data_IF_474091210961
#
_entry.id   IF_474091210961
#
_cell.length_a   1.000
_cell.length_b   1.000
_cell.length_c   1.000
_cell.angle_alpha   90.00
_cell.angle_beta   90.00
_cell.angle_gamma   90.00
#
_symmetry.space_group_name_H-M   'P 1'
#
loop_
_entity.id
_entity.type
_entity.pdbx_description
1 polymer ?
#
# COMPACT_ATOMS: atom_id res chain seq x y z
N UNK A 1 30.10 -14.91 -20.35
CA UNK A 1 30.80 -14.23 -19.23
C UNK A 1 29.73 -12.95 -20.20
N UNK A 2 28.72 -13.11 -18.94
CA UNK A 2 28.48 -10.93 -18.52
C UNK A 2 27.79 -10.05 -19.70
N UNK A 3 26.57 -9.94 -19.77
CA UNK A 3 25.75 -9.07 -19.65
C UNK A 3 26.08 -7.38 -18.96
N UNK A 4 25.40 -6.53 -19.71
CA UNK A 4 24.63 -5.79 -19.49
C UNK A 4 24.42 -4.10 -20.04
N UNK A 5 23.03 -4.55 -19.59
CA UNK A 5 22.33 -3.38 -20.85
C UNK A 5 22.30 -1.84 -19.61
N UNK A 6 22.91 -1.02 -20.80
CA UNK A 6 22.16 0.64 -19.94
C UNK A 6 20.59 1.20 -20.34
N UNK A 7 19.93 1.12 -19.63
CA UNK A 7 18.86 1.64 -19.55
C UNK A 7 19.09 3.55 -20.10
N UNK A 8 18.13 3.96 -21.45
CA UNK A 8 18.10 5.24 -21.56
C UNK A 8 16.50 5.75 -21.05
N UNK A 9 16.27 6.59 -20.41
CA UNK A 9 14.68 6.82 -20.01
C UNK A 9 14.34 7.73 -20.77
N UNK A 10 12.93 7.07 -21.50
CA UNK A 10 11.92 7.97 -22.09
C UNK A 10 11.19 9.15 -21.93
N UNK A 11 12.22 10.84 -21.69
CA UNK A 11 10.82 11.68 -21.27
C UNK A 11 11.51 12.91 -22.62
N UNK A 12 10.08 13.70 -23.01
CA UNK A 12 10.29 14.80 -23.93
C UNK A 12 9.49 14.33 -25.48
N UNK A 13 7.77 14.66 -25.06
CA UNK A 13 7.19 14.79 -26.28
C UNK A 13 6.75 16.22 -25.80
N UNK A 14 7.02 17.08 -26.09
CA UNK A 14 6.20 18.59 -26.35
C UNK A 14 5.71 18.54 -27.77
N UNK A 15 4.24 18.43 -27.76
CA UNK A 15 2.91 18.99 -27.84
C UNK A 15 3.00 20.21 -28.50
N UNK A 16 3.08 20.97 -29.39
CA UNK A 16 2.80 22.27 -29.83
C UNK A 16 1.18 22.00 -30.01
N UNK A 17 0.19 22.67 -29.91
CA UNK A 17 -1.63 22.35 -30.00
C UNK A 17 -1.36 24.24 -30.35
N UNK A 18 -1.58 24.39 -32.12
CA UNK A 18 -2.30 25.14 -32.73
C UNK A 18 -3.77 25.43 -32.08
N UNK A 19 -3.89 27.01 -31.55
CA UNK A 19 -5.33 27.55 -31.54
C UNK A 19 -5.81 27.44 -33.16
N UNK A 20 -6.99 26.50 -33.11
CA UNK A 20 -7.80 26.71 -34.38
C UNK A 20 -8.88 25.28 -34.51
N UNK A 21 -9.63 25.25 -33.07
CA UNK A 21 -10.53 24.52 -33.41
C UNK A 21 -12.11 24.76 -31.46
N UNK A 22 -11.82 25.80 -31.82
CA UNK A 22 -13.28 26.57 -31.08
C UNK A 22 -14.20 26.59 -32.36
N UNK A 23 -15.50 25.95 -32.18
CA UNK A 23 -17.05 26.38 -32.86
C UNK A 23 -17.20 24.73 -33.52
N UNK A 24 -17.82 24.37 -32.77
CA UNK A 24 -19.17 23.91 -33.17
C UNK A 24 -19.92 22.85 -32.10
N UNK A 25 -20.85 23.14 -31.30
CA UNK A 25 -21.89 22.04 -31.07
C UNK A 25 -23.01 22.58 -29.66
N UNK A 26 -23.25 23.67 -30.06
CA UNK A 26 -25.00 24.15 -29.63
C UNK A 26 -25.99 22.69 -30.24
N UNK A 27 -26.60 22.82 -29.22
CA UNK A 27 -28.57 22.08 -30.00
C UNK A 27 -28.18 20.44 -29.27
N UNK A 28 -28.10 20.22 -27.99
CA UNK A 28 -28.99 18.81 -27.77
C UNK A 28 -30.29 19.32 -26.78
N UNK A 29 -31.10 18.22 -27.00
CA UNK A 29 -32.72 18.78 -26.25
C UNK A 29 -32.81 18.64 -24.73
N UNK A 30 -33.53 19.10 -23.78
CA UNK A 30 -33.68 19.58 -22.64
C UNK A 30 -34.13 18.19 -21.95
N UNK A 31 -33.45 17.34 -20.81
CA UNK A 31 -34.29 16.17 -20.41
C UNK A 31 -35.27 16.08 -19.80
N UNK A 32 -35.80 15.36 -19.50
CA UNK A 32 -37.66 15.28 -19.08
C UNK A 32 -36.99 15.03 -17.19
N UNK A 33 -37.88 16.15 -15.89
CA UNK A 33 -38.27 15.76 -14.75
C UNK A 33 -38.32 14.54 -14.37
N UNK A 34 -37.93 13.61 -12.99
CA UNK A 34 -38.33 12.65 -12.29
C UNK A 34 -39.79 12.86 -12.26
N UNK A 35 -40.62 11.73 -12.37
CA UNK A 35 -41.46 11.02 -11.50
C UNK A 35 -41.82 10.55 -10.79
N UNK A 36 -42.39 10.45 -9.64
CA UNK A 36 -42.35 9.86 -7.81
C UNK A 36 -42.59 8.72 -8.77
N UNK A 37 -42.31 7.25 -7.82
CA UNK A 37 -42.88 6.30 -7.20
C UNK A 37 -42.46 5.84 -6.51
N UNK A 38 -43.34 4.90 -5.55
CA UNK A 38 -43.48 4.74 -4.09
C UNK A 38 -42.14 3.87 -3.01
N UNK A 39 -42.23 4.03 -2.11
CA UNK A 39 -41.71 2.98 -1.03
C UNK A 39 -42.52 1.40 -1.12
N UNK A 40 -41.66 0.66 -1.34
CA UNK A 40 -41.95 -1.34 -0.99
C UNK A 40 -40.86 -1.58 -0.29
N UNK A 41 -41.08 -2.54 0.38
CA UNK A 41 -40.07 -2.91 1.50
C UNK A 41 -38.83 -3.78 1.27
N UNK A 42 -37.86 -4.00 2.23
CA UNK A 42 -36.66 -4.52 1.64
C UNK A 42 -36.52 -5.56 2.49
N UNK A 43 -37.17 -6.73 2.15
CA UNK A 43 -36.57 -8.20 2.01
C UNK A 43 -34.89 -8.71 1.32
N UNK A 44 -33.96 -7.92 1.39
CA UNK A 44 -32.60 -8.20 0.99
C UNK A 44 -32.07 -9.25 1.63
N UNK A 45 -32.26 -10.74 0.88
CA UNK A 45 -31.05 -11.30 1.93
C UNK A 45 -29.81 -11.12 1.44
N UNK A 46 -28.93 -11.09 2.75
CA UNK A 46 -27.58 -11.24 2.13
C UNK A 46 -26.94 -12.46 2.22
N UNK A 47 -27.03 -12.61 0.69
CA UNK A 47 -26.13 -13.25 0.16
C UNK A 47 -24.75 -13.06 0.27
N UNK A 48 -24.24 -13.87 1.36
CA UNK A 48 -22.41 -13.96 1.58
C UNK A 48 -21.75 -13.92 0.39
N UNK A 49 -20.93 -13.15 0.28
CA UNK A 49 -20.12 -12.96 -0.60
C UNK A 49 -19.07 -14.43 -0.44
N UNK A 50 -18.77 -15.41 -1.39
CA UNK A 50 -17.86 -16.22 -1.28
C UNK A 50 -16.89 -15.83 -0.91
N UNK A 51 -16.06 -16.16 -0.38
CA UNK A 51 -14.40 -15.83 -0.42
C UNK A 51 -13.79 -15.79 -1.62
N UNK A 52 -13.01 -14.57 -1.86
CA UNK A 52 -11.87 -14.89 -3.19
C UNK A 52 -11.23 -15.64 -3.10
N UNK A 53 -10.71 -16.44 -3.81
CA UNK A 53 -9.92 -17.24 -4.82
C UNK A 53 -10.18 -18.40 -5.26
N UNK A 54 -10.91 -17.97 -6.65
CA UNK A 54 -10.94 -18.75 -7.96
C UNK A 54 -9.72 -19.11 -8.41
N UNK A 55 -9.25 -20.38 -7.96
CA UNK A 55 -7.84 -21.21 -8.79
C UNK A 55 -8.89 -21.00 -10.27
N UNK A 56 -8.48 -20.15 -10.85
CA UNK A 56 -8.62 -20.73 -12.47
C UNK A 56 -8.04 -22.46 -13.03
N UNK A 57 -8.92 -23.17 -13.26
CA UNK A 57 -8.73 -24.48 -13.56
C UNK A 57 -7.39 -24.21 -14.72
N UNK A 58 -6.11 -24.17 -14.65
CA UNK A 58 -4.84 -24.42 -15.04
C UNK A 58 -5.33 -25.64 -16.13
N UNK A 59 -6.34 -25.93 -16.60
CA UNK A 59 -6.83 -26.68 -17.83
C UNK A 59 -7.18 -25.65 -18.62
N UNK A 60 -6.37 -25.03 -19.45
CA UNK A 60 -6.68 -24.28 -21.15
C UNK A 60 -6.75 -26.15 -21.85
N UNK A 61 -8.36 -26.13 -21.92
CA UNK A 61 -8.80 -27.11 -22.21
C UNK A 61 -8.35 -27.62 -23.67
N UNK A 62 -7.67 -28.61 -23.96
CA UNK A 62 -7.34 -29.40 -25.81
C UNK A 62 -8.09 -28.45 -26.31
N UNK A 63 -9.27 -28.95 -26.12
CA UNK A 63 -10.77 -28.31 -26.72
C UNK A 63 -10.62 -27.07 -27.33
N UNK A 64 -10.30 -26.15 -26.26
CA UNK A 64 -10.29 -24.76 -26.97
C UNK A 64 -8.87 -24.57 -27.38
N UNK A 65 -7.67 -24.82 -27.61
CA UNK A 65 -6.83 -24.52 -28.24
C UNK A 65 -7.16 -25.09 -29.87
N UNK A 66 -7.70 -26.37 -30.06
CA UNK A 66 -8.89 -26.64 -30.98
C UNK A 66 -9.31 -26.10 -31.91
N UNK A 67 -10.19 -25.31 -31.15
CA UNK A 67 -11.38 -24.45 -31.24
C UNK A 67 -10.27 -23.14 -32.13
N UNK A 68 -9.58 -22.37 -31.16
CA UNK A 68 -8.84 -21.49 -31.97
C UNK A 68 -8.05 -21.70 -32.93
N UNK A 69 -7.71 -23.02 -33.39
CA UNK A 69 -6.51 -23.53 -34.66
C UNK A 69 -7.88 -23.16 -35.53
N UNK A 70 -8.53 -24.12 -35.12
CA UNK A 70 -9.99 -24.45 -35.91
C UNK A 70 -10.55 -23.21 -36.59
N UNK A 71 -11.00 -21.92 -36.16
CA UNK A 71 -11.21 -20.81 -35.67
C UNK A 71 -10.32 -20.12 -36.84
N UNK A 72 -8.57 -19.96 -36.42
CA UNK A 72 -7.83 -19.25 -37.72
C UNK A 72 -7.74 -19.89 -38.72
N UNK A 73 -7.89 -21.42 -38.65
CA UNK A 73 -8.11 -22.52 -40.28
C UNK A 73 -8.89 -22.04 -40.75
N UNK A 74 -9.92 -21.22 -40.75
CA UNK A 74 -11.21 -20.88 -41.38
C UNK A 74 -10.46 -19.95 -42.72
N UNK A 75 -9.65 -19.66 -42.59
CA UNK A 75 -8.97 -18.01 -43.22
C UNK A 75 -8.10 -18.77 -44.48
N UNK A 76 -8.20 -20.43 -44.22
CA UNK A 76 -7.25 -20.79 -45.32
C UNK A 76 -8.26 -21.53 -45.88
N UNK A 77 -9.40 -21.60 -45.86
CA UNK A 77 -10.94 -21.95 -46.42
C UNK A 77 -11.44 -21.57 -47.99
N UNK A 78 -11.00 -22.31 -48.92
CA UNK A 78 -11.18 -21.96 -50.09
C UNK A 78 -10.14 -20.57 -50.75
N UNK A 79 -8.86 -20.65 -50.07
CA UNK A 79 -7.90 -20.40 -51.19
C UNK A 79 -7.02 -21.67 -51.58
N UNK A 80 -7.01 -21.12 -52.97
CA UNK A 80 -6.48 -21.90 -54.17
C UNK A 80 -4.91 -21.12 -54.51
N UNK A 81 -4.07 -21.18 -53.61
CA UNK A 81 -2.81 -20.42 -53.98
C UNK A 81 -1.67 -21.13 -54.65
N UNK A 82 -1.72 -21.28 -56.01
CA UNK A 82 -1.05 -22.27 -57.19
C UNK A 82 0.63 -21.61 -57.33
N UNK A 83 0.85 -20.27 -56.64
CA UNK A 83 2.37 -19.92 -56.78
C UNK A 83 3.17 -20.01 -55.29
N UNK A 84 4.18 -20.45 -55.83
CA UNK A 84 5.47 -20.98 -55.00
C UNK A 84 6.22 -19.51 -54.30
N UNK A 85 6.34 -19.46 -53.35
CA UNK A 85 7.17 -18.36 -52.69
C UNK A 85 8.67 -18.18 -53.18
N UNK A 86 8.99 -17.04 -54.55
CA UNK A 86 10.23 -17.10 -55.12
C UNK A 86 11.27 -17.10 -53.32
N UNK A 87 12.70 -17.40 -53.17
CA UNK A 87 13.57 -16.98 -52.47
C UNK A 87 14.01 -15.50 -52.28
N UNK A 88 13.92 -15.10 -53.47
CA UNK A 88 14.25 -13.61 -53.53
C UNK A 88 12.95 -12.43 -53.14
N UNK A 89 11.21 -13.31 -52.63
CA UNK A 89 10.39 -12.46 -52.15
C UNK A 89 10.44 -13.15 -50.85
N UNK A 90 11.67 -14.07 -50.48
CA UNK A 90 10.68 -14.47 -48.98
C UNK A 90 11.30 -13.74 -47.75
N UNK A 91 10.52 -12.92 -47.36
CA UNK A 91 10.66 -12.18 -46.24
C UNK A 91 9.69 -12.90 -44.89
N UNK A 92 10.53 -13.24 -43.67
CA UNK A 92 10.11 -13.35 -42.48
C UNK A 92 8.94 -12.82 -42.06
N UNK A 93 7.73 -13.02 -41.58
CA UNK A 93 6.42 -11.67 -41.64
C UNK A 93 6.79 -11.64 -40.31
N UNK A 94 6.15 -10.01 -39.97
CA UNK A 94 5.78 -9.75 -38.63
C UNK A 94 4.24 -10.03 -38.12
N UNK A 95 4.53 -9.73 -36.98
CA UNK A 95 2.90 -9.93 -36.50
C UNK A 95 1.56 -9.23 -36.80
N UNK A 96 2.27 -8.22 -37.03
CA UNK A 96 0.80 -7.62 -38.08
C UNK A 96 1.00 -7.82 -39.59
N UNK A 97 1.77 -8.37 -40.23
CA UNK A 97 1.77 -8.49 -41.51
C UNK A 97 1.42 -10.31 -41.94
N UNK A 98 1.01 -11.40 -41.11
CA UNK A 98 0.51 -12.28 -40.67
C UNK A 98 -0.58 -12.97 -42.20
N UNK A 99 -1.05 -11.69 -42.86
CA UNK A 99 -1.78 -12.37 -43.64
C UNK A 99 -1.10 -12.58 -45.04
N UNK A 100 0.37 -12.16 -44.77
CA UNK A 100 1.20 -12.52 -46.18
C UNK A 100 1.57 -13.78 -46.52
N UNK A 101 0.93 -14.72 -45.09
CA UNK A 101 1.07 -16.33 -45.24
C UNK A 101 0.44 -16.98 -46.17
N UNK A 102 -0.98 -16.57 -46.56
CA UNK A 102 -1.58 -16.88 -47.27
C UNK A 102 -1.44 -16.51 -48.56
N UNK A 103 -0.72 -15.91 -49.14
CA UNK A 103 -0.84 -15.30 -50.88
C UNK A 103 0.62 -16.21 -51.49
N UNK A 104 1.18 -16.82 -50.92
CA UNK A 104 2.24 -17.62 -51.82
C UNK A 104 2.06 -19.07 -51.00
N UNK A 105 2.70 -20.05 -51.86
CA UNK A 105 2.83 -21.72 -51.32
C UNK A 105 4.89 -21.63 -50.89
N UNK A 106 4.48 -21.98 -49.46
CA UNK A 106 5.86 -21.63 -49.14
C UNK A 106 6.74 -23.05 -48.96
N UNK A 107 7.84 -22.86 -48.58
CA UNK A 107 8.60 -24.62 -49.28
C UNK A 107 8.98 -25.16 -47.15
N UNK A 108 9.20 -26.17 -46.89
CA UNK A 108 9.37 -26.46 -45.37
C UNK A 108 10.49 -25.66 -44.68
N UNK A 109 11.56 -25.58 -45.47
CA UNK A 109 12.77 -24.51 -44.79
C UNK A 109 12.32 -23.06 -44.50
N UNK A 110 11.50 -22.73 -45.46
CA UNK A 110 11.27 -20.84 -45.54
C UNK A 110 10.30 -20.94 -43.86
N UNK A 111 9.31 -21.97 -43.90
CA UNK A 111 8.02 -22.01 -42.66
C UNK A 111 9.52 -22.45 -41.38
N UNK A 112 10.19 -23.35 -41.47
CA UNK A 112 11.13 -23.64 -40.26
C UNK A 112 12.03 -22.20 -39.79
N UNK A 113 12.28 -21.57 -40.73
CA UNK A 113 13.19 -20.24 -40.46
C UNK A 113 12.11 -19.24 -40.01
N UNK A 114 10.87 -19.24 -40.61
CA UNK A 114 9.55 -18.63 -39.38
C UNK A 114 9.41 -18.60 -38.01
N UNK A 115 9.45 -20.21 -37.95
CA UNK A 115 9.02 -21.33 -36.93
C UNK A 115 9.96 -20.69 -35.81
N UNK A 116 11.41 -21.27 -36.01
CA UNK A 116 12.82 -20.48 -35.53
C UNK A 116 12.97 -18.80 -34.82
N UNK A 117 12.67 -18.28 -35.52
CA UNK A 117 11.96 -16.54 -34.99
C UNK A 117 11.21 -16.50 -34.17
N UNK A 118 10.05 -16.86 -33.95
CA UNK A 118 9.47 -17.14 -32.90
C UNK A 118 8.63 -18.38 -31.73
N UNK A 119 10.19 -18.65 -31.49
CA UNK A 119 10.57 -19.68 -30.86
C UNK A 119 9.18 -21.37 -30.81
N UNK A 120 8.83 -21.13 -31.95
CA UNK A 120 7.38 -22.32 -32.26
C UNK A 120 8.12 -23.68 -32.81
N UNK A 121 7.52 -24.47 -32.21
CA UNK A 121 8.23 -26.17 -32.73
C UNK A 121 8.20 -26.21 -34.35
N UNK A 122 9.86 -26.75 -34.55
CA UNK A 122 9.52 -26.48 -36.44
C UNK A 122 9.24 -28.25 -37.00
N UNK A 123 8.92 -29.41 -35.93
CA UNK A 123 8.84 -30.42 -36.67
C UNK A 123 7.27 -30.82 -37.31
N UNK A 124 6.99 -31.32 -38.22
CA UNK A 124 5.62 -31.64 -38.45
C UNK A 124 5.82 -31.99 -40.10
N UNK A 125 4.62 -31.88 -40.88
CA UNK A 125 4.20 -32.11 -41.87
C UNK A 125 4.10 -30.31 -42.76
N UNK A 126 4.56 -29.70 -43.60
CA UNK A 126 4.23 -28.31 -44.60
C UNK A 126 3.21 -27.98 -44.13
N UNK A 127 1.82 -28.94 -44.25
CA UNK A 127 0.66 -28.15 -43.40
C UNK A 127 0.49 -27.84 -42.11
N UNK A 128 1.05 -28.74 -41.00
CA UNK A 128 1.09 -27.97 -39.85
C UNK A 128 1.90 -26.97 -39.60
N UNK A 129 3.46 -27.06 -39.94
CA UNK A 129 4.32 -26.03 -39.95
C UNK A 129 3.43 -24.41 -40.14
N UNK A 130 2.73 -24.37 -41.67
CA UNK A 130 1.92 -23.44 -42.35
C UNK A 130 0.53 -22.98 -40.96
N UNK A 131 0.18 -23.87 -41.07
CA UNK A 131 -0.80 -23.57 -39.45
C UNK A 131 -0.68 -22.81 -38.19
N UNK A 132 0.81 -23.76 -37.66
CA UNK A 132 0.92 -23.10 -36.61
C UNK A 132 1.24 -22.45 -36.73
N UNK A 133 2.24 -21.23 -37.40
CA UNK A 133 2.82 -19.74 -37.53
C UNK A 133 1.55 -19.32 -38.01
N UNK A 134 1.09 -19.30 -38.42
CA UNK A 134 0.04 -18.74 -38.90
C UNK A 134 -1.00 -18.22 -37.71
N UNK A 135 -1.63 -19.21 -37.40
CA UNK A 135 -2.28 -18.65 -36.09
C UNK A 135 -1.48 -18.64 -34.54
N UNK A 136 -0.58 -18.65 -34.46
CA UNK A 136 0.02 -18.26 -33.81
C UNK A 136 0.31 -16.50 -34.05
N UNK A 137 0.69 -16.31 -34.96
CA UNK A 137 1.00 -14.68 -35.71
C UNK A 137 -0.61 -14.27 -35.63
N UNK A 138 -1.64 -14.71 -35.78
CA UNK A 138 -2.83 -14.23 -36.21
C UNK A 138 -3.29 -13.93 -34.62
N UNK A 139 -2.97 -15.24 -33.75
CA UNK A 139 -3.45 -15.05 -32.36
C UNK A 139 -2.62 -13.53 -31.28
N UNK A 140 -1.41 -13.41 -31.97
CA UNK A 140 -0.96 -12.58 -30.99
C UNK A 140 -1.32 -11.11 -31.51
N UNK A 141 -1.54 -11.28 -33.12
CA UNK A 141 -2.50 -10.02 -33.42
C UNK A 141 -3.25 -9.35 -32.49
N UNK A 142 -4.36 -10.70 -32.40
CA UNK A 142 -5.95 -10.37 -31.82
C UNK A 142 -5.04 -10.35 -30.59
N UNK A 143 -4.26 -10.55 -29.82
CA UNK A 143 -4.05 -10.36 -27.99
C UNK A 143 -3.52 -8.90 -28.47
N UNK A 144 -2.50 -8.15 -28.96
CA UNK A 144 -2.01 -7.21 -28.90
C UNK A 144 -3.43 -6.25 -29.09
N UNK A 145 -3.95 -6.42 -30.14
CA UNK A 145 -5.24 -5.20 -30.12
C UNK A 145 -6.19 -5.46 -28.70
N UNK A 146 -6.46 -6.91 -28.38
CA UNK A 146 -7.21 -6.28 -26.78
C UNK A 146 -6.30 -5.88 -25.74
N UNK A 147 -5.01 -6.22 -25.48
CA UNK A 147 -4.40 -5.55 -24.34
C UNK A 147 -4.14 -4.31 -24.63
N UNK A 148 -3.71 -3.90 -25.70
CA UNK A 148 -4.04 -2.25 -26.32
C UNK A 148 -4.96 -1.69 -25.64
N UNK A 149 -6.85 -2.05 -25.75
CA UNK A 149 -7.90 -2.22 -25.54
C UNK A 149 -7.58 -1.82 -23.99
N UNK A 150 -6.85 -3.03 -23.09
CA UNK A 150 -6.85 -2.76 -22.01
C UNK A 150 -6.20 -2.05 -21.71
N UNK A 151 -5.22 -1.80 -21.45
CA UNK A 151 -3.77 -0.40 -21.43
C UNK A 151 -4.72 0.61 -21.55
N UNK A 152 -5.20 1.25 -22.15
CA UNK A 152 -5.74 2.21 -22.58
C UNK A 152 -7.02 2.10 -21.59
N UNK A 153 -8.30 1.06 -21.27
CA UNK A 153 -8.89 1.01 -20.07
C UNK A 153 -8.17 1.29 -18.84
N UNK A 154 -7.35 0.60 -18.25
CA UNK A 154 -6.56 1.15 -17.15
C UNK A 154 -6.03 2.33 -16.98
N UNK A 155 -5.72 3.16 -17.80
CA UNK A 155 -5.03 4.62 -17.57
C UNK A 155 -6.35 5.42 -17.84
N UNK A 156 -7.63 5.26 -18.46
CA UNK A 156 -8.58 5.97 -18.38
C UNK A 156 -9.61 6.28 -16.79
N UNK A 157 -9.20 4.67 -16.46
CA UNK A 157 -9.94 4.55 -15.26
C UNK A 157 -9.12 5.29 -14.29
N UNK A 158 -7.70 4.77 -14.10
CA UNK A 158 -6.76 5.67 -12.84
C UNK A 158 -7.22 7.15 -13.09
N UNK A 159 -7.48 7.82 -14.50
CA UNK A 159 -7.33 9.14 -14.28
C UNK A 159 -8.56 9.35 -13.77
N UNK A 160 -9.85 8.38 -14.02
CA UNK A 160 -10.67 9.10 -13.31
C UNK A 160 -10.73 8.60 -11.45
N UNK A 161 -10.07 7.89 -11.30
CA UNK A 161 -9.62 7.76 -10.09
C UNK A 161 -8.93 9.10 -9.17
N UNK A 162 -8.41 9.39 -9.65
CA UNK A 162 -7.84 11.14 -9.48
C UNK A 162 -8.51 11.73 -9.13
N UNK A 163 -9.72 12.12 -10.08
CA UNK A 163 -10.95 13.05 -9.93
C UNK A 163 -11.13 14.35 -10.83
N UNK A 164 -11.92 14.75 -10.54
CA UNK A 164 -12.97 15.92 -11.33
C UNK A 164 -11.23 16.83 -12.00
N UNK A 165 -10.40 17.16 -10.92
CA UNK A 165 -9.43 18.40 -11.31
C UNK A 165 -7.94 17.80 -11.95
N UNK A 166 -8.09 16.41 -12.44
CA UNK A 166 -6.30 15.80 -12.58
C UNK A 166 -6.43 16.36 -14.07
N UNK A 167 -7.05 16.48 -14.96
CA UNK A 167 -6.89 16.81 -16.36
C UNK A 167 -6.77 18.63 -16.37
N UNK A 168 -7.06 18.92 -15.89
CA UNK A 168 -7.51 20.37 -15.40
C UNK A 168 -7.51 21.47 -14.00
N UNK A 169 -6.53 21.07 -13.32
CA UNK A 169 -6.30 21.94 -11.99
C UNK A 169 -6.51 23.73 -11.80
N UNK A 170 -7.07 23.85 -12.77
CA UNK A 170 -7.72 25.35 -12.42
C UNK A 170 -8.98 25.23 -11.84
N UNK A 171 -9.74 24.01 -12.02
CA UNK A 171 -11.18 23.16 -11.12
C UNK A 171 -10.61 23.57 -9.82
N UNK A 172 -9.79 23.23 -9.07
CA UNK A 172 -9.43 23.80 -7.74
C UNK A 172 -9.82 24.89 -7.11
N UNK A 173 -10.81 25.03 -6.41
CA UNK A 173 -11.02 25.91 -5.31
C UNK A 173 -9.79 26.43 -4.32
N UNK A 174 -9.44 25.07 -3.71
CA UNK A 174 -7.47 25.58 -3.08
C UNK A 174 -6.48 25.49 -4.11
N UNK A 175 -5.55 27.21 -3.46
CA UNK A 175 -4.51 26.91 -3.97
C UNK A 175 -3.27 26.41 -3.91
N UNK A 176 -3.51 25.77 -2.68
CA UNK A 176 -2.12 25.20 -1.96
C UNK A 176 -2.97 23.25 -1.34
N UNK A 177 -2.20 22.59 -1.16
CA UNK A 177 -2.25 22.12 -0.65
C UNK A 177 -2.02 22.13 1.19
N UNK A 178 -2.82 21.18 1.83
CA UNK A 178 -2.37 21.41 3.79
C UNK A 178 -1.74 21.33 4.40
N UNK A 179 -0.34 20.05 4.08
CA UNK A 179 0.48 19.21 4.37
C UNK A 179 1.49 19.37 3.65
N UNK A 180 1.61 19.15 2.41
CA UNK A 180 3.20 19.13 1.71
C UNK A 180 3.08 20.84 1.88
N UNK A 181 1.94 21.73 1.23
CA UNK A 181 2.10 23.26 1.65
C UNK A 181 2.78 24.13 -0.09
N UNK A 182 2.59 22.44 -0.75
CA UNK A 182 3.08 23.10 -2.36
C UNK A 182 1.49 23.29 -3.28
N UNK A 183 1.95 24.41 -3.92
CA UNK A 183 0.84 24.93 -5.11
C UNK A 183 0.23 23.54 -5.52
N UNK A 184 -1.03 23.51 -6.05
CA UNK A 184 -1.84 22.31 -6.49
C UNK A 184 -2.11 22.18 -7.83
N UNK A 185 -1.08 23.26 -9.04
CA UNK A 185 -0.41 23.15 -9.90
C UNK A 185 0.98 22.40 -10.15
N UNK A 186 1.41 22.56 -9.14
CA UNK A 186 2.89 22.30 -8.83
C UNK A 186 3.04 20.70 -8.67
N UNK A 187 2.06 20.07 -7.74
CA UNK A 187 1.74 18.52 -7.29
C UNK A 187 2.34 17.47 -8.09
N UNK A 188 2.97 16.41 -8.20
CA UNK A 188 3.10 15.59 -9.19
C UNK A 188 2.18 15.14 -9.89
N UNK A 189 1.68 14.78 -11.25
CA UNK A 189 0.39 14.30 -11.36
C UNK A 189 0.51 12.85 -11.36
N UNK A 190 1.77 12.34 -10.98
CA UNK A 190 1.33 10.69 -10.22
C UNK A 190 0.99 10.96 -8.67
N UNK A 191 1.09 12.28 -8.01
CA UNK A 191 0.76 12.14 -6.44
C UNK A 191 -0.20 12.86 -6.65
N UNK A 192 -0.75 13.51 -7.50
CA UNK A 192 -1.90 14.70 -7.36
C UNK A 192 -3.55 13.67 -7.47
N UNK A 193 -4.21 14.17 -6.21
CA UNK A 193 -5.77 13.22 -6.68
C UNK A 193 -6.32 14.95 -6.19
N UNK A 194 -7.89 14.51 -6.46
CA UNK A 194 -8.80 15.60 -6.09
C UNK A 194 -10.07 14.98 -5.57
N UNK A 195 -11.06 15.59 -5.33
CA UNK A 195 -12.70 15.62 -5.02
C UNK A 195 -13.45 16.53 -5.44
N UNK A 196 -15.04 16.20 -5.38
CA UNK A 196 -15.86 17.13 -6.03
C UNK A 196 -16.46 17.28 -4.07
N UNK A 197 -17.04 18.24 -3.57
CA UNK A 197 -17.89 18.66 -2.46
C UNK A 197 -18.95 18.54 -3.22
N UNK A 198 -19.93 18.32 -1.62
CA UNK A 198 -21.51 18.18 -1.81
C UNK A 198 -22.36 19.47 -2.20
N UNK A 199 -21.46 20.52 -2.39
CA UNK A 199 -21.76 22.00 -2.54
C UNK A 199 -20.94 22.52 -3.84
N UNK A 200 -20.22 21.23 -4.56
CA UNK A 200 -19.96 21.39 -5.88
C UNK A 200 -18.44 22.13 -6.20
N UNK A 201 -17.98 22.89 -5.16
CA UNK A 201 -16.58 22.63 -5.01
C UNK A 201 -15.28 21.86 -4.92
N UNK A 202 -14.48 21.76 -6.02
CA UNK A 202 -13.30 20.89 -6.04
C UNK A 202 -12.24 21.54 -5.14
N UNK A 203 -11.79 20.18 -4.85
CA UNK A 203 -10.57 20.03 -3.52
C UNK A 203 -8.98 19.11 -4.48
N UNK A 204 -7.98 19.98 -4.71
CA UNK A 204 -7.18 19.08 -4.90
C UNK A 204 -6.21 19.34 -3.87
N UNK A 205 -5.51 17.42 -3.96
CA UNK A 205 -4.87 17.55 -2.89
C UNK A 205 -3.58 16.57 -2.99
N UNK A 206 -2.18 16.28 -2.09
CA UNK A 206 -1.72 15.75 -2.60
C UNK A 206 -1.72 14.04 -1.82
N UNK A 207 -1.72 13.32 -2.52
CA UNK A 207 -2.00 11.52 -1.95
C UNK A 207 -1.48 11.58 -0.79
N UNK A 208 -0.28 11.84 -0.51
CA UNK A 208 0.39 12.04 1.08
C UNK A 208 -0.80 12.54 1.89
N UNK A 209 -1.10 14.03 1.83
CA UNK A 209 -2.12 14.18 2.54
C UNK A 209 -3.49 14.18 2.90
N UNK A 210 -3.57 13.28 2.01
CA UNK A 210 -5.33 12.92 2.00
C UNK A 210 -5.32 11.86 2.60
N UNK A 211 -4.06 10.55 2.35
CA UNK A 211 -3.50 9.22 3.27
C UNK A 211 -3.57 9.61 4.49
N UNK A 212 -2.70 10.61 4.80
CA UNK A 212 -2.18 10.92 6.39
C UNK A 212 -3.82 11.20 7.21
N UNK A 213 -3.94 12.26 6.10
CA UNK A 213 -5.61 13.02 6.89
C UNK A 213 -6.44 12.19 7.24
N UNK A 214 -6.39 10.88 6.75
CA UNK A 214 -7.46 9.50 7.17
C UNK A 214 -7.07 8.90 8.16
N UNK A 215 -5.33 8.74 8.27
CA UNK A 215 -5.31 7.70 8.93
C UNK A 215 -4.66 8.33 10.25
N UNK A 216 -4.63 9.60 10.55
CA UNK A 216 -4.17 10.11 12.05
C UNK A 216 -5.72 10.11 12.58
N UNK A 217 -6.84 10.50 11.65
CA UNK A 217 -8.42 10.21 12.25
C UNK A 217 -8.49 9.01 13.17
N UNK A 218 -8.80 9.14 14.63
CA UNK A 218 -8.97 7.69 15.10
C UNK A 218 -10.07 7.03 14.75
N UNK A 219 -10.51 5.82 15.10
CA UNK A 219 -11.07 4.98 14.02
C UNK A 219 -12.94 5.04 14.65
N UNK A 220 -13.22 5.56 13.18
CA UNK A 220 -14.74 5.59 12.99
C UNK A 220 -14.80 7.09 12.92
N UNK A 221 -14.18 7.81 13.54
CA UNK A 221 -14.65 9.33 13.18
C UNK A 221 -14.74 9.94 12.20
N UNK A 222 -15.18 11.02 12.04
CA UNK A 222 -15.64 12.00 10.59
C UNK A 222 -14.25 12.43 10.34
N UNK A 223 -13.96 11.99 8.94
CA UNK A 223 -13.08 13.00 8.11
C UNK A 223 -13.31 14.31 7.84
N UNK A 224 -13.05 15.06 8.43
CA UNK A 224 -13.26 16.42 7.86
C UNK A 224 -12.07 17.32 6.76
N UNK A 225 -12.42 18.00 5.64
CA UNK A 225 -11.81 18.89 4.74
C UNK A 225 -11.57 19.87 5.75
N UNK A 226 -10.03 20.04 5.67
CA UNK A 226 -8.98 20.66 6.14
C UNK A 226 -9.41 22.47 5.61
N UNK A 227 -9.89 23.04 4.54
CA UNK A 227 -10.27 24.39 4.53
C UNK A 227 -12.11 24.23 4.81
N UNK A 228 -12.96 23.58 4.46
CA UNK A 228 -14.14 23.66 5.27
C UNK A 228 -15.00 22.91 6.27
N UNK A 229 -14.05 22.43 6.15
CA UNK A 229 -14.94 21.17 7.51
C UNK A 229 -15.64 20.51 7.52
N UNK A 230 -16.25 21.03 6.13
CA UNK A 230 -17.27 19.93 5.42
C UNK A 230 -16.47 18.19 5.78
N UNK A 231 -17.75 17.43 5.97
CA UNK A 231 -17.34 15.71 5.74
C UNK A 231 -16.91 15.18 4.43
N UNK A 232 -15.63 14.79 4.43
CA UNK A 232 -15.48 14.04 3.45
C UNK A 232 -16.26 12.48 3.07
N UNK A 233 -16.87 12.38 2.35
CA UNK A 233 -17.31 10.98 1.96
C UNK A 233 -16.44 9.57 1.61
N UNK A 234 -16.61 8.63 2.28
CA UNK A 234 -15.71 8.02 2.26
C UNK A 234 -15.72 6.99 0.73
N UNK A 235 -15.97 7.24 -0.30
CA UNK A 235 -15.64 6.76 -1.52
C UNK A 235 -14.89 7.47 -2.12
N UNK A 236 -14.46 8.86 -1.74
CA UNK A 236 -13.11 9.16 -1.28
C UNK A 236 -12.11 8.64 -0.97
N UNK A 237 -11.81 8.17 0.11
CA UNK A 237 -11.00 7.64 -0.09
C UNK A 237 -10.14 5.94 -0.12
N UNK A 238 -11.72 5.41 -0.46
CA UNK A 238 -12.47 4.45 -1.35
C UNK A 238 -11.19 4.31 -2.83
N UNK A 239 -11.39 5.54 -3.42
CA UNK A 239 -11.10 5.88 -4.86
C UNK A 239 -9.62 5.86 -4.71
N UNK A 240 -9.25 6.60 -3.61
CA UNK A 240 -8.26 6.83 -3.19
C UNK A 240 -7.20 5.46 -3.08
N UNK A 241 -7.14 4.81 -2.15
CA UNK A 241 -7.01 3.46 -2.08
C UNK A 241 -6.60 2.70 -3.38
N UNK A 242 -7.84 2.19 -4.02
CA UNK A 242 -8.13 1.92 -5.41
C UNK A 242 -6.65 2.46 -6.05
N UNK A 243 -6.54 3.36 -6.36
CA UNK A 243 -5.59 4.46 -7.10
C UNK A 243 -4.22 3.94 -6.47
N UNK A 244 -3.74 4.52 -5.33
CA UNK A 244 -2.38 3.52 -4.77
C UNK A 244 -2.37 2.21 -5.10
N UNK A 245 -3.01 1.44 -5.18
CA UNK A 245 -3.01 -0.74 -5.38
C UNK A 245 -2.94 -0.79 -6.96
N UNK A 246 -3.54 0.72 -7.68
CA UNK A 246 -3.00 0.26 -9.07
C UNK A 246 -1.82 0.63 -9.45
N UNK A 247 -1.18 1.58 -9.07
CA UNK A 247 -0.27 2.68 -9.44
C UNK A 247 1.06 1.47 -8.52
N UNK A 248 0.99 0.98 -7.19
CA UNK A 248 1.78 0.21 -7.20
C UNK A 248 2.06 -1.45 -7.81
N UNK A 249 0.88 -2.09 -7.79
CA UNK A 249 1.13 -3.26 -8.13
C UNK A 249 0.88 -3.54 -9.86
N UNK A 250 0.07 -2.63 -10.48
CA UNK A 250 0.15 -2.60 -11.79
C UNK A 250 1.22 -1.76 -12.72
N UNK A 251 1.26 -0.48 -12.00
CA UNK A 251 2.49 0.46 -12.68
C UNK A 251 3.88 0.15 -12.23
N UNK A 252 3.78 -0.55 -10.86
CA UNK A 252 4.94 -0.61 -10.67
C UNK A 252 5.78 0.74 -9.99
N UNK A 253 4.84 1.79 -9.62
CA UNK A 253 5.47 3.91 -9.34
C UNK A 253 5.33 3.84 -7.74
N UNK A 254 6.32 4.13 -7.40
CA UNK A 254 6.44 4.85 -6.20
C UNK A 254 6.20 5.79 -5.77
N UNK A 255 5.10 5.77 -4.77
CA UNK A 255 4.05 6.93 -4.67
C UNK A 255 4.29 7.45 -2.69
N UNK A 256 4.47 8.57 -2.96
CA UNK A 256 4.80 8.71 -1.31
C UNK A 256 3.09 8.66 -0.50
N UNK A 257 2.86 8.10 0.13
CA UNK A 257 1.69 7.93 0.99
C UNK A 257 2.04 7.99 2.58
N UNK A 258 3.44 7.96 3.10
CA UNK A 258 3.90 8.05 4.00
C UNK A 258 4.71 9.11 4.36
N UNK A 259 4.34 10.08 5.37
CA UNK A 259 5.09 10.87 5.97
C UNK A 259 6.37 10.33 6.30
N UNK A 260 7.40 10.68 5.60
CA UNK A 260 8.85 10.13 6.59
C UNK A 260 8.69 11.58 7.81
N UNK A 261 8.14 10.82 8.61
CA UNK A 261 8.47 11.70 10.01
C UNK A 261 10.00 11.76 10.09
N UNK A 262 10.17 13.20 10.04
CA UNK A 262 11.40 13.62 9.84
C UNK A 262 11.71 12.63 11.75
N UNK A 263 12.79 12.13 11.43
CA UNK A 263 13.41 11.13 12.78
C UNK A 263 13.65 12.96 14.07
N UNK A 264 12.64 13.06 14.15
CA UNK A 264 12.35 13.49 15.70
C UNK A 264 13.37 11.80 15.90
N UNK A 265 14.39 11.88 16.49
CA UNK A 265 15.52 11.50 15.77
C UNK A 265 14.94 9.46 16.13
N UNK A 266 14.87 8.56 15.66
CA UNK A 266 14.86 7.12 15.68
C UNK A 266 15.95 6.68 16.66
N UNK A 267 15.79 7.31 17.59
CA UNK A 267 16.55 7.26 18.72
C UNK A 267 17.07 5.62 18.85
N UNK A 268 18.38 5.48 19.04
CA UNK A 268 18.63 4.19 19.03
C UNK A 268 17.99 3.83 21.00
N UNK A 269 18.00 2.35 20.85
CA UNK A 269 17.52 1.79 22.44
C UNK A 269 18.62 2.41 23.30
N UNK A 270 19.83 3.13 22.85
CA UNK A 270 20.67 3.20 23.44
C UNK A 270 20.31 4.58 24.27
N UNK A 271 20.37 5.69 22.92
CA UNK A 271 19.33 7.11 23.42
C UNK A 271 18.46 7.31 24.16
N UNK A 272 17.46 6.03 24.25
CA UNK A 272 16.31 6.45 24.60
C UNK A 272 16.04 5.92 26.13
N UNK A 273 17.06 4.74 26.52
CA UNK A 273 17.51 4.33 27.98
C UNK A 273 17.91 5.77 28.25
N UNK A 274 18.79 6.48 27.49
CA UNK A 274 19.38 7.44 28.65
C UNK A 274 18.16 8.60 28.61
N UNK A 275 17.49 8.67 27.89
CA UNK A 275 16.42 9.77 27.75
C UNK A 275 15.72 9.57 28.86
N UNK A 276 15.39 8.18 29.12
CA UNK A 276 14.39 8.26 30.09
C UNK A 276 15.10 8.22 31.75
N UNK A 277 16.21 8.07 31.58
CA UNK A 277 16.84 7.84 32.71
C UNK A 277 17.25 9.65 33.40
N UNK A 278 17.82 10.22 32.15
CA UNK A 278 17.08 11.70 32.33
C UNK A 278 16.27 12.11 32.48
N UNK A 279 15.10 11.67 32.52
CA UNK A 279 13.62 12.04 32.76
C UNK A 279 13.42 11.71 34.39
N UNK A 280 13.59 10.74 34.79
CA UNK A 280 13.46 10.02 35.84
C UNK A 280 14.63 10.81 36.97
N UNK A 281 15.67 11.53 36.35
CA UNK A 281 16.24 12.62 37.46
C UNK A 281 15.77 13.99 37.63
N UNK A 282 15.23 14.34 35.83
CA UNK A 282 14.44 15.27 36.20
C UNK A 282 13.87 15.65 37.60
N UNK A 283 12.87 14.18 38.19
CA UNK A 283 12.30 14.01 39.16
C UNK A 283 12.65 14.02 40.34
N UNK A 284 14.23 14.44 40.40
CA UNK A 284 15.44 14.93 41.69
C UNK A 284 15.77 13.55 42.27
N UNK A 285 15.40 12.61 41.12
CA UNK A 285 16.08 10.95 41.81
C UNK A 285 17.55 11.23 40.94
N UNK A 286 18.44 10.28 41.78
CA UNK A 286 19.79 9.74 41.20
C UNK A 286 19.71 8.64 40.60
N UNK A 287 19.59 8.61 38.95
CA UNK A 287 19.42 6.69 38.90
C UNK A 287 20.66 7.34 37.47
N UNK A 288 21.24 5.31 37.42
CA UNK A 288 21.86 5.17 36.28
C UNK A 288 21.50 4.77 35.25
N UNK A 289 21.97 4.25 34.18
CA UNK A 289 21.11 3.28 32.83
C UNK A 289 21.79 1.81 32.99
N UNK A 290 23.00 2.20 33.58
CA UNK A 290 23.36 0.89 33.85
C UNK A 290 22.85 -0.37 34.48
N UNK A 291 21.66 0.40 35.70
CA UNK A 291 20.52 -0.72 36.26
C UNK A 291 19.63 -1.40 35.46
N UNK A 292 19.13 -0.52 33.88
CA UNK A 292 18.65 -1.31 33.22
C UNK A 292 19.41 -2.14 32.25
N UNK A 293 21.08 -1.75 31.55
CA UNK A 293 21.19 -2.31 30.66
C UNK A 293 22.10 -3.68 31.07
N UNK A 294 22.44 -3.76 32.32
CA UNK A 294 23.12 -4.67 33.22
C UNK A 294 21.74 -6.15 33.05
N UNK A 295 21.34 -5.67 32.90
CA UNK A 295 19.90 -6.73 33.47
C UNK A 295 19.78 -8.00 32.51
N UNK A 296 19.95 -9.27 32.74
CA UNK A 296 20.03 -10.50 32.28
C UNK A 296 18.34 -10.36 31.88
N UNK A 297 18.12 -11.64 30.57
CA UNK A 297 16.59 -12.17 30.34
C UNK A 297 15.80 -11.97 31.52
N UNK A 298 16.29 -12.82 32.54
CA UNK A 298 15.38 -12.95 33.75
C UNK A 298 15.29 -11.83 34.64
N UNK A 299 16.15 -11.55 35.00
CA UNK A 299 15.72 -10.16 35.18
C UNK A 299 15.01 -9.29 34.71
N UNK A 300 15.15 -8.92 33.42
CA UNK A 300 14.23 -8.39 32.74
C UNK A 300 12.54 -8.85 33.03
N UNK A 301 12.53 -10.16 32.80
CA UNK A 301 11.07 -10.60 32.83
C UNK A 301 10.60 -10.52 34.76
N UNK A 302 11.57 -10.72 35.39
CA UNK A 302 11.19 -10.10 36.58
C UNK A 302 10.87 -9.24 36.61
N UNK A 303 11.68 -8.04 36.24
CA UNK A 303 11.36 -6.64 36.35
C UNK A 303 9.35 -6.13 36.00
N UNK A 304 9.66 -7.19 34.78
CA UNK A 304 8.14 -6.58 34.33
C UNK A 304 6.82 -7.23 35.06
N UNK A 305 7.52 -8.56 35.66
CA UNK A 305 6.54 -8.92 36.78
C UNK A 305 6.38 -8.87 38.50
N UNK A 306 7.41 -8.02 38.51
CA UNK A 306 7.56 -7.42 40.24
C UNK A 306 6.91 -6.13 39.51
N UNK A 307 6.99 -4.90 38.75
CA UNK A 307 5.95 -4.26 38.32
C UNK A 307 4.79 -4.08 38.10
N UNK A 308 4.51 -4.78 37.59
CA UNK A 308 3.09 -5.10 37.18
C UNK A 308 2.69 -5.30 38.76
N UNK A 309 2.80 -6.08 39.79
CA UNK A 309 2.81 -6.69 41.09
C UNK A 309 2.58 -5.37 42.09
N UNK A 310 3.44 -4.31 41.54
CA UNK A 310 3.33 -3.29 42.45
C UNK A 310 2.20 -2.61 41.81
N UNK A 311 2.01 -2.22 40.67
CA UNK A 311 0.85 -1.67 39.98
C UNK A 311 -0.28 -1.68 40.45
N UNK A 312 -0.96 -3.12 40.32
CA UNK A 312 -1.99 -3.88 40.77
C UNK A 312 -2.41 -4.23 41.89
N UNK A 313 -0.77 -4.52 42.84
CA UNK A 313 -1.16 -4.84 44.04
C UNK A 313 -0.77 -4.17 45.73
N UNK A 314 0.50 -4.18 45.41
CA UNK A 314 1.23 -3.37 46.67
C UNK A 314 0.91 -1.87 46.79
N UNK A 315 0.86 -0.93 45.75
CA UNK A 315 0.25 0.47 45.44
C UNK A 315 -0.34 0.82 46.25
N UNK A 316 -2.00 -0.34 46.37
CA UNK A 316 -3.21 -0.03 46.83
C UNK A 316 -3.42 1.33 45.85
N UNK A 317 -3.68 1.44 44.61
CA UNK A 317 -4.20 2.30 43.92
C UNK A 317 -5.17 1.70 43.49
N UNK A 318 -6.22 3.37 43.69
CA UNK A 318 -7.26 2.94 43.03
C UNK A 318 -7.54 3.20 41.60
N UNK A 319 -8.47 2.74 40.85
CA UNK A 319 -8.61 2.28 39.47
C UNK A 319 -8.41 4.01 38.72
N UNK A 320 -8.73 4.80 39.19
CA UNK A 320 -9.12 6.51 39.14
C UNK A 320 -7.73 7.06 38.92
N UNK A 321 -6.99 6.38 40.09
CA UNK A 321 -5.36 7.03 40.48
C UNK A 321 -4.39 6.08 39.52
N UNK A 322 -4.77 5.27 38.95
CA UNK A 322 -4.06 4.60 37.94
C UNK A 322 -4.22 4.83 36.68
N UNK A 323 -5.47 5.27 36.27
CA UNK A 323 -5.51 5.69 35.19
C UNK A 323 -5.18 7.42 35.19
N UNK A 324 -4.74 7.77 36.06
CA UNK A 324 -4.28 9.38 36.35
C UNK A 324 -2.72 9.49 36.06
N UNK A 325 -2.40 8.04 36.59
CA UNK A 325 -0.90 7.83 36.30
C UNK A 325 -0.43 7.44 34.67
N UNK A 326 -1.20 6.55 34.55
CA UNK A 326 -1.19 5.69 33.02
C UNK A 326 -2.23 5.73 32.31
N UNK A 327 -3.14 6.36 31.74
CA UNK A 327 -4.27 6.23 30.88
C UNK A 327 -4.18 5.12 29.85
N UNK A 328 -3.58 4.76 29.50
CA UNK A 328 -3.20 3.51 28.96
C UNK A 328 -2.68 2.18 29.59
N UNK A 329 -3.30 1.44 30.48
CA UNK A 329 -2.67 0.27 31.50
C UNK A 329 -1.84 -0.52 30.12
N UNK A 330 -0.21 -0.67 30.60
CA UNK A 330 0.82 -1.04 29.97
C UNK A 330 0.61 -2.35 30.15
N UNK A 331 0.11 -3.30 31.20
CA UNK A 331 -0.33 -4.70 31.85
C UNK A 331 -1.37 -5.29 31.22
N UNK A 332 -2.14 -4.70 30.67
CA UNK A 332 -3.54 -5.12 30.31
C UNK A 332 -3.60 -6.73 29.34
N UNK A 333 -2.32 -7.10 28.97
CA UNK A 333 -2.24 -8.58 27.88
C UNK A 333 -0.81 -9.04 28.99
N UNK A 334 -0.64 -9.14 30.57
CA UNK A 334 0.66 -9.51 31.30
C UNK A 334 1.03 -11.08 30.79
N UNK A 335 0.00 -11.46 30.85
CA UNK A 335 0.43 -13.01 30.81
C UNK A 335 0.96 -13.54 29.27
N UNK A 336 0.26 -12.73 28.31
CA UNK A 336 0.88 -13.01 27.26
C UNK A 336 1.90 -12.49 26.62
N UNK A 337 2.66 -11.02 27.12
CA UNK A 337 3.43 -10.30 27.21
C UNK A 337 4.64 -11.02 27.79
N UNK A 338 4.46 -11.64 29.05
CA UNK A 338 5.49 -12.48 29.41
C UNK A 338 5.56 -13.43 28.67
N UNK A 339 4.80 -14.42 28.12
CA UNK A 339 4.85 -15.70 27.20
C UNK A 339 5.54 -15.29 26.25
N UNK A 340 5.45 -14.12 25.44
CA UNK A 340 6.07 -13.29 24.55
C UNK A 340 8.12 -13.16 24.95
N UNK A 341 8.15 -12.50 25.52
CA UNK A 341 9.42 -12.55 26.43
C UNK A 341 10.17 -13.39 26.96
N UNK A 342 9.40 -14.66 27.28
CA UNK A 342 9.93 -15.64 27.08
C UNK A 342 11.00 -16.86 25.88
N UNK A 343 9.83 -16.52 25.10
CA UNK A 343 9.87 -17.12 23.78
C UNK A 343 11.27 -16.56 22.74
N UNK A 344 11.16 -14.98 23.18
CA UNK A 344 12.12 -14.29 22.64
C UNK A 344 13.63 -14.53 22.62
N UNK A 345 14.76 -14.32 21.96
CA UNK A 345 15.94 -14.82 22.04
C UNK A 345 16.56 -13.57 21.62
N UNK A 346 15.89 -12.39 20.99
CA UNK A 346 16.73 -11.66 20.69
C UNK A 346 17.12 -10.32 21.84
N UNK A 347 18.07 -10.21 23.04
CA UNK A 347 18.15 -9.20 23.70
C UNK A 347 17.86 -8.01 23.80
N UNK A 348 17.69 -6.93 22.30
CA UNK A 348 17.46 -5.81 21.89
C UNK A 348 16.07 -5.73 22.40
N UNK A 349 15.44 -6.83 21.08
CA UNK A 349 14.18 -6.47 21.36
C UNK A 349 13.20 -6.47 22.62
N UNK A 350 13.82 -7.74 23.25
CA UNK A 350 12.97 -7.87 25.15
C UNK A 350 13.11 -6.38 25.84
N UNK A 351 14.79 -5.71 25.91
CA UNK A 351 15.43 -4.71 26.27
C UNK A 351 13.92 -3.32 25.75
N UNK A 352 13.93 -3.45 24.44
CA UNK A 352 12.82 -2.35 24.04
C UNK A 352 11.27 -2.62 24.07
N UNK A 353 10.89 -3.44 24.40
CA UNK A 353 9.97 -3.94 24.58
C UNK A 353 9.63 -3.85 26.63
N UNK A 354 10.40 -3.96 27.17
CA UNK A 354 10.32 -3.59 28.44
C UNK A 354 10.81 -2.15 28.36
N UNK A 355 11.17 -1.29 27.74
CA UNK A 355 11.68 0.18 27.98
C UNK A 355 9.87 0.88 27.45
N UNK A 356 9.94 0.08 26.66
CA UNK A 356 8.25 1.33 26.30
C UNK A 356 7.22 0.98 27.30
N UNK A 357 7.51 -0.13 28.78
CA UNK A 357 6.65 -0.41 29.50
C UNK A 357 6.78 0.85 30.63
N UNK A 358 7.83 1.35 30.80
CA UNK A 358 8.94 1.76 31.64
C UNK A 358 8.89 3.73 31.24
N UNK A 359 8.28 3.58 29.49
CA UNK A 359 7.99 4.87 28.99
C UNK A 359 6.75 5.84 29.07
N UNK A 360 6.20 4.08 29.23
CA UNK A 360 4.25 4.92 29.18
C UNK A 360 4.49 5.02 30.68
N UNK A 361 4.83 4.40 31.65
CA UNK A 361 4.79 4.65 32.99
C UNK A 361 5.41 6.03 33.57
N UNK A 362 6.04 6.54 33.16
CA UNK A 362 6.81 7.82 33.27
C UNK A 362 6.30 9.06 32.37
N UNK A 363 6.33 9.14 31.24
CA UNK A 363 6.01 9.77 30.55
C UNK A 363 4.38 10.31 30.73
N UNK A 364 3.23 8.82 30.07
CA UNK A 364 1.79 9.50 30.67
C UNK A 364 1.08 9.69 31.50
N UNK A 365 1.59 10.15 32.46
CA UNK A 365 1.05 11.29 33.62
C UNK A 365 0.27 12.38 33.33
N UNK A 366 -1.04 12.74 33.33
CA UNK A 366 -1.88 13.86 32.87
C UNK A 366 -0.92 15.36 33.83
N UNK A 367 -0.36 15.01 34.59
CA UNK A 367 0.41 15.67 35.44
C UNK A 367 1.90 16.03 35.92
N UNK A 368 2.37 16.63 36.62
CA UNK A 368 3.70 16.32 37.33
C UNK A 368 3.79 15.61 38.00
N UNK A 369 3.12 15.85 39.20
CA UNK A 369 2.51 14.63 40.17
C UNK A 369 2.30 13.42 40.19
N UNK A 370 1.67 13.22 39.28
CA UNK A 370 1.25 11.60 38.76
C UNK A 370 2.02 10.88 37.47
N UNK A 371 2.94 12.04 37.06
CA UNK A 371 4.59 11.09 36.35
C UNK A 371 6.01 10.82 37.31
N UNK A 372 5.57 11.87 38.31
CA UNK A 372 6.70 11.58 39.31
C UNK A 372 6.22 10.27 40.71
N UNK A 373 4.89 9.84 40.42
CA UNK A 373 4.10 8.31 41.31
C UNK A 373 4.66 7.44 40.10
N UNK A 374 4.32 7.56 38.09
CA UNK A 374 5.01 6.54 37.86
C UNK A 374 6.61 6.37 37.86
N UNK A 375 8.00 7.65 38.06
CA UNK A 375 8.50 7.44 37.74
C UNK A 375 9.02 6.33 39.38
N UNK A 376 8.29 6.75 40.64
CA UNK A 376 8.53 6.41 42.00
C UNK A 376 8.19 4.61 42.01
N UNK A 377 7.41 4.50 41.02
CA UNK A 377 7.23 2.82 40.86
C UNK A 377 7.99 2.04 39.91
N UNK A 378 8.34 2.82 39.01
CA UNK A 378 9.55 1.91 38.03
C UNK A 378 11.22 2.34 39.10
N UNK A 379 11.27 3.25 39.75
CA UNK A 379 12.66 3.36 40.77
C UNK A 379 12.59 2.02 41.82
N UNK A 380 11.35 2.05 42.31
CA UNK A 380 10.64 0.88 43.24
C UNK A 380 11.29 -0.57 42.34
N UNK A 381 10.59 -1.02 41.63
CA UNK A 381 10.94 -1.87 40.82
C UNK A 381 12.31 -2.45 40.45
N UNK A 382 13.56 -1.28 40.30
CA UNK A 382 14.83 -1.53 39.88
C UNK A 382 15.36 -1.68 41.05
N UNK A 383 15.39 -1.50 42.67
CA UNK A 383 15.52 -1.95 43.75
C UNK A 383 15.19 -3.46 44.06
N UNK A 384 14.51 -3.99 43.47
CA UNK A 384 14.02 -5.59 43.31
C UNK A 384 14.95 -6.39 42.65
N UNK A 385 14.98 -6.04 41.54
CA UNK A 385 16.17 -7.14 40.46
C UNK A 385 17.51 -6.38 40.11
N UNK A 386 17.77 -5.35 40.94
CA UNK A 386 18.91 -4.65 40.61
C UNK A 386 20.29 -4.20 42.16
N UNK A 387 20.84 -5.21 42.91
CA UNK A 387 21.41 -4.85 43.75
C UNK A 387 21.93 -3.02 44.11
N UNK A 388 22.78 -2.50 42.74
CA UNK A 388 23.37 -1.01 42.74
C UNK A 388 22.34 -0.21 43.40
N UNK A 389 21.21 0.16 42.35
CA UNK A 389 19.67 0.46 42.74
C UNK A 389 19.35 0.17 44.15
N UNK A 390 19.32 -0.90 44.56
CA UNK A 390 19.04 -1.10 46.15
C UNK A 390 19.82 -0.55 47.17
N UNK A 391 20.95 0.01 47.19
CA UNK A 391 21.79 0.74 47.93
C UNK A 391 22.14 2.05 47.62
N UNK A 392 21.56 2.37 46.32
CA UNK A 392 21.83 3.43 45.82
C UNK A 392 20.48 4.19 46.73
N UNK A 393 18.90 3.39 46.76
CA UNK A 393 17.94 3.96 46.95
C UNK A 393 17.36 2.64 48.25
N UNK A 394 17.99 2.54 49.58
CA UNK A 394 17.19 1.73 50.21
C UNK A 394 15.89 2.18 50.82
N UNK A 395 15.65 3.14 50.72
CA UNK A 395 14.26 3.50 51.06
C UNK A 395 12.93 3.31 50.21
N UNK A 396 13.37 3.26 49.00
CA UNK A 396 12.50 2.30 48.02
C UNK A 396 12.42 1.12 48.41
N UNK A 397 13.95 0.30 48.48
CA UNK A 397 13.55 -0.96 48.80
C UNK A 397 12.06 -1.65 49.42
N UNK A 398 12.79 -0.60 51.02
CA UNK A 398 12.26 -1.30 52.10
C UNK A 398 10.75 -0.88 52.06
N UNK A 399 10.12 0.45 50.44
CA UNK A 399 8.45 0.25 50.75
C UNK A 399 7.98 -1.04 49.86
N UNK A 400 8.30 -1.83 49.30
CA UNK A 400 8.39 -2.65 48.31
C UNK A 400 8.68 -4.03 48.59
N UNK A 401 9.85 -4.07 49.68
CA UNK A 401 10.55 -6.10 49.88
C UNK A 401 9.16 -6.38 50.68
N UNK A 402 9.31 -7.70 50.32
CA UNK A 402 8.84 -8.65 50.54
C UNK A 402 9.05 -9.05 52.44
N UNK A 403 7.88 -8.70 53.03
CA UNK A 403 8.07 -8.53 54.62
C UNK A 403 7.94 -9.96 54.87
#
# INVERSE_FOLDING_TARGET
MDDDSNNTPINIITTNLSSDSLLSLHSLPPSPTPASLASTPSHARKRALPPAIKHYPTYLDSSYLDYLNNTAAIDFKGLNVKTKCPDDKFVVPDISDYRMLLSYKYKKDQLKTIAKKYKLRVSGTNKELLSRVYTHLKLSNDAICIQKMFRGHLQRFSNQLRGPAFLNREKCTNSSDFLTMENVKDIPYLQFISYQDDDGFVYGFDILSLHNLKTNTSGNSVVENPYTRSTIRKEVFDRMKRLIKLMQRIYKVSLDVKIEKDPEEALSLTERIERLFMEIDSHGHYSCSSWFTSLDKRNLIRYVSELADIWYYRASLTPETRFMICPHDPFRHLNIFIAMLMAEQNMEVIRDRVLGIMEAMVKSGSTEQNRALGVLYVLQTFTLVNINARESMPWLYEAVAYV
#
